data_IF_406407885333
#
_entry.id   IF_406407885333
#
_cell.length_a   1.000
_cell.length_b   1.000
_cell.length_c   1.000
_cell.angle_alpha   90.00
_cell.angle_beta   90.00
_cell.angle_gamma   90.00
#
_symmetry.space_group_name_H-M   'P 1'
#
loop_
_entity.id
_entity.type
_entity.pdbx_description
1 polymer ?
#
# COMPACT_ATOMS: atom_id res chain seq x y z
N UNK A 1 26.45 -4.07 -25.89
CA UNK A 1 25.45 -4.74 -25.11
C UNK A 1 24.63 -4.93 -23.77
N UNK A 2 25.42 -4.09 -22.89
CA UNK A 2 24.51 -3.95 -21.13
C UNK A 2 23.48 -3.55 -21.41
N UNK A 3 23.21 -2.53 -21.90
CA UNK A 3 21.45 -1.58 -21.94
C UNK A 3 20.55 -2.36 -21.80
N UNK A 4 20.09 -3.77 -22.71
CA UNK A 4 19.09 -4.21 -22.52
C UNK A 4 18.62 -4.82 -20.74
N UNK A 5 19.71 -5.47 -20.28
CA UNK A 5 19.44 -5.46 -18.53
C UNK A 5 19.22 -4.35 -18.02
N UNK A 6 19.97 -3.07 -18.09
CA UNK A 6 19.53 -2.20 -17.13
C UNK A 6 18.00 -1.74 -17.70
N UNK A 7 18.17 -1.59 -18.85
CA UNK A 7 16.21 -1.06 -19.33
C UNK A 7 15.56 -1.88 -18.68
N UNK A 8 15.89 -3.02 -18.51
CA UNK A 8 14.65 -4.23 -17.91
C UNK A 8 14.94 -4.27 -16.80
N UNK A 9 15.99 -3.94 -16.05
CA UNK A 9 16.00 -3.66 -14.29
C UNK A 9 15.27 -2.43 -14.18
N UNK A 10 15.11 -1.21 -14.85
CA UNK A 10 14.85 0.11 -14.44
C UNK A 10 13.20 -0.12 -14.92
N UNK A 11 12.49 -0.76 -16.14
CA UNK A 11 11.18 -1.57 -16.37
C UNK A 11 10.68 -2.04 -15.00
N UNK A 12 11.33 -2.89 -14.74
CA UNK A 12 10.91 -3.92 -13.57
C UNK A 12 10.98 -2.69 -12.04
N UNK A 13 11.40 -2.11 -12.12
CA UNK A 13 11.61 -0.95 -10.75
C UNK A 13 10.21 -0.37 -11.11
N UNK A 14 10.13 0.14 -11.93
CA UNK A 14 8.43 1.08 -12.50
C UNK A 14 7.23 0.48 -12.27
N UNK A 15 7.40 -0.92 -12.73
CA UNK A 15 6.53 -1.75 -12.44
C UNK A 15 6.02 -1.54 -11.27
N UNK A 16 7.15 -2.23 -10.11
CA UNK A 16 7.22 -2.03 -8.91
C UNK A 16 6.90 -0.95 -8.16
N UNK A 17 7.44 0.33 -8.40
CA UNK A 17 6.86 1.66 -7.96
C UNK A 17 5.37 1.49 -8.12
N UNK A 18 4.63 1.64 -9.19
CA UNK A 18 3.66 1.56 -9.92
C UNK A 18 2.66 0.40 -8.57
N UNK A 19 2.90 -0.57 -8.66
CA UNK A 19 2.02 -1.60 -7.67
C UNK A 19 2.05 -0.88 -6.52
N UNK A 20 3.81 -0.32 -6.04
CA UNK A 20 3.31 0.29 -4.79
C UNK A 20 2.58 1.34 -4.48
N UNK A 21 2.93 2.23 -5.27
CA UNK A 21 1.91 3.61 -5.52
C UNK A 21 0.22 3.07 -5.42
N UNK A 22 -0.13 2.14 -6.41
CA UNK A 22 -1.37 1.65 -6.47
C UNK A 22 -1.83 1.48 -4.54
N UNK A 23 -0.96 0.04 -4.18
CA UNK A 23 -1.16 -0.06 -2.64
C UNK A 23 -1.14 1.20 -1.82
N UNK A 24 -0.46 1.67 -2.00
CA UNK A 24 -0.67 2.93 -1.00
C UNK A 24 -1.76 3.85 -1.11
N UNK A 25 -2.30 4.13 -2.13
CA UNK A 25 -3.13 5.12 -2.37
C UNK A 25 -4.57 4.56 -2.42
N UNK A 26 -4.59 2.97 -2.35
CA UNK A 26 -5.64 2.33 -2.26
C UNK A 26 -6.03 2.26 -0.54
N UNK A 27 -4.93 1.82 0.04
CA UNK A 27 -4.62 1.91 1.29
C UNK A 27 -5.48 3.03 1.88
N UNK A 28 -4.64 4.20 1.95
CA UNK A 28 -4.82 5.85 2.06
C UNK A 28 -6.51 6.37 1.80
N UNK A 29 -6.83 5.82 0.82
CA UNK A 29 -8.21 6.57 0.14
C UNK A 29 -9.22 5.47 1.09
N UNK A 30 -9.15 4.25 0.97
CA UNK A 30 -10.19 3.31 1.72
C UNK A 30 -9.91 3.55 3.36
N UNK A 31 -8.45 3.52 4.11
CA UNK A 31 -8.64 3.37 5.62
C UNK A 31 -7.62 4.19 6.21
N UNK A 32 -7.08 5.54 5.45
CA UNK A 32 -6.80 6.71 5.79
C UNK A 32 -7.38 7.40 6.58
N UNK A 33 -7.28 8.79 7.61
CA UNK A 33 -8.15 9.50 8.53
C UNK A 33 -9.18 9.52 7.69
N UNK A 34 -9.31 10.57 6.34
CA UNK A 34 -10.30 10.88 5.74
C UNK A 34 -10.73 9.82 4.69
N UNK A 35 -10.35 8.43 5.08
CA UNK A 35 -10.17 7.65 3.73
C UNK A 35 -11.74 7.25 3.74
N UNK A 36 -12.16 5.81 3.22
CA UNK A 36 -14.25 5.72 2.98
C UNK A 36 -14.35 5.14 4.03
N UNK A 37 -13.57 4.71 5.02
CA UNK A 37 -14.02 3.51 5.87
C UNK A 37 -14.41 4.52 6.95
N UNK A 38 -13.70 5.41 7.33
CA UNK A 38 -13.29 6.69 8.23
C UNK A 38 -15.18 7.12 8.61
N UNK A 39 -15.90 6.86 7.23
CA UNK A 39 -16.79 7.60 7.03
C UNK A 39 -18.63 6.23 7.89
N UNK A 40 -18.20 4.88 7.50
CA UNK A 40 -18.32 3.87 8.50
C UNK A 40 -18.13 4.00 9.97
N UNK A 41 -17.31 4.20 10.31
CA UNK A 41 -16.89 4.63 11.82
C UNK A 41 -17.34 5.51 12.16
N UNK A 42 -17.52 6.46 11.52
CA UNK A 42 -18.60 7.82 11.90
C UNK A 42 -19.85 7.40 12.04
N UNK A 43 -20.54 6.82 11.04
CA UNK A 43 -21.77 6.99 11.12
C UNK A 43 -21.66 5.81 12.12
N UNK A 44 -20.89 4.76 13.03
CA UNK A 44 -21.30 3.76 13.88
C UNK A 44 -21.43 4.80 15.14
N UNK A 45 -20.39 5.43 15.37
CA UNK A 45 -20.03 6.01 16.39
C UNK A 45 -21.52 7.34 16.88
N UNK A 46 -21.96 7.90 15.35
CA UNK A 46 -23.12 8.66 16.24
C UNK A 46 -24.49 7.90 16.47
N UNK A 47 -24.41 6.69 16.09
CA UNK A 47 -25.67 5.32 16.14
C UNK A 47 -25.34 5.36 17.42
N UNK A 48 -23.93 4.95 17.93
CA UNK A 48 -24.01 4.56 19.57
C UNK A 48 -23.96 5.88 20.72
N UNK A 49 -23.86 7.03 19.71
CA UNK A 49 -23.69 8.08 20.70
C UNK A 49 -25.19 8.64 21.49
N UNK A 50 -26.21 8.17 21.38
CA UNK A 50 -27.78 8.29 21.36
C UNK A 50 -28.13 9.81 20.98
N UNK A 51 -27.38 10.22 19.71
CA UNK A 51 -28.35 11.41 18.69
C UNK A 51 -29.77 10.89 18.45
N UNK A 52 -30.49 11.93 18.02
CA UNK A 52 -31.67 11.89 17.08
C UNK A 52 -31.62 11.50 15.97
N UNK A 53 -32.65 10.47 15.22
CA UNK A 53 -32.30 9.39 13.94
C UNK A 53 -32.36 10.79 12.97
N UNK A 54 -32.74 11.53 12.63
CA UNK A 54 -32.77 12.36 12.44
C UNK A 54 -31.50 13.57 12.07
N UNK A 55 -31.19 13.84 12.86
CA UNK A 55 -29.99 14.13 13.25
C UNK A 55 -28.42 13.54 12.44
N UNK A 56 -28.24 11.71 12.51
CA UNK A 56 -27.91 11.01 12.20
C UNK A 56 -28.40 10.79 10.69
N UNK A 57 -29.26 10.56 10.23
CA UNK A 57 -29.58 10.88 9.16
C UNK A 57 -29.13 11.79 8.05
N UNK A 58 -29.07 13.22 8.32
CA UNK A 58 -28.84 14.04 8.11
C UNK A 58 -27.56 14.90 8.23
N UNK A 59 -26.75 14.13 8.78
CA UNK A 59 -25.18 14.34 8.79
C UNK A 59 -24.58 14.38 7.56
N UNK A 60 -24.27 15.56 7.46
CA UNK A 60 -23.28 16.21 6.21
C UNK A 60 -21.81 15.11 6.21
N UNK A 61 -21.46 15.25 6.89
CA UNK A 61 -19.97 14.40 7.08
C UNK A 61 -20.01 13.09 6.71
N UNK A 62 -21.27 12.77 7.02
CA UNK A 62 -21.42 10.72 6.74
C UNK A 62 -22.32 10.80 5.41
N UNK A 63 -22.39 11.55 5.06
CA UNK A 63 -23.39 11.93 3.73
C UNK A 63 -22.22 12.34 2.36
N UNK A 64 -21.25 13.10 2.44
CA UNK A 64 -20.79 13.67 2.10
C UNK A 64 -19.29 12.64 1.46
N UNK A 65 -19.04 11.67 3.02
CA UNK A 65 -18.02 10.61 3.28
C UNK A 65 -18.90 8.78 1.88
N UNK A 66 -19.78 9.12 2.28
CA UNK A 66 -20.37 7.91 1.49
C UNK A 66 -20.81 8.34 0.01
N UNK A 67 -21.15 9.41 -0.27
CA UNK A 67 -21.32 9.93 -1.71
C UNK A 67 -19.94 9.49 -2.69
N UNK A 68 -19.17 9.77 -2.03
CA UNK A 68 -17.82 10.04 -2.88
C UNK A 68 -17.43 8.36 -3.44
N UNK A 69 -17.88 7.63 -2.74
CA UNK A 69 -17.84 6.01 -2.72
C UNK A 69 -19.57 5.47 -3.42
N UNK A 70 -20.14 6.32 -4.06
CA UNK A 70 -21.53 5.95 -4.58
C UNK A 70 -22.62 5.47 -3.17
N UNK A 71 -22.08 5.54 -2.49
CA UNK A 71 -23.15 4.94 -1.34
C UNK A 71 -24.26 5.86 -1.00
N UNK A 72 -25.43 5.56 -1.15
CA UNK A 72 -26.13 6.44 -0.46
C UNK A 72 -26.49 5.94 1.14
N UNK A 73 -26.34 7.15 2.03
CA UNK A 73 -26.39 7.08 3.61
C UNK A 73 -27.46 6.76 4.01
N UNK A 74 -28.79 7.43 3.43
CA UNK A 74 -29.89 7.67 4.14
C UNK A 74 -30.72 6.09 3.83
N UNK A 75 -29.90 5.69 2.61
CA UNK A 75 -30.58 4.19 1.97
C UNK A 75 -30.07 3.07 3.35
N UNK A 76 -28.79 2.65 3.13
CA UNK A 76 -27.62 2.22 4.31
C UNK A 76 -28.41 2.70 5.52
N UNK A 77 -28.67 3.50 5.99
CA UNK A 77 -29.24 3.54 7.38
C UNK A 77 -30.71 3.71 7.67
N UNK A 78 -31.79 3.58 6.35
CA UNK A 78 -32.79 2.55 6.33
C UNK A 78 -32.63 1.10 6.72
N UNK A 79 -32.24 0.82 6.02
CA UNK A 79 -31.58 -0.74 6.21
C UNK A 79 -31.25 -1.64 7.28
N UNK A 80 -30.04 -0.46 7.78
CA UNK A 80 -29.56 -0.97 8.69
C UNK A 80 -30.59 -0.68 10.22
N UNK A 81 -31.62 0.25 10.07
CA UNK A 81 -32.18 0.37 11.12
C UNK A 81 -33.27 -0.72 11.35
N UNK A 82 -33.55 -0.83 10.12
CA UNK A 82 -34.55 -2.38 9.70
C UNK A 82 -33.92 -3.60 10.32
N UNK A 83 -32.74 -3.67 9.76
CA UNK A 83 -32.06 -5.21 10.59
C UNK A 83 -32.56 -5.03 12.51
N UNK A 84 -31.93 -3.75 12.95
CA UNK A 84 -31.04 -3.70 14.38
C UNK A 84 -32.65 -3.53 15.18
N UNK A 85 -34.06 -3.32 14.63
CA UNK A 85 -35.00 -2.69 15.00
C UNK A 85 -36.07 -3.90 14.59
N UNK A 86 -35.44 -4.88 13.79
CA UNK A 86 -36.68 -6.03 13.31
C UNK A 86 -37.63 -5.31 12.80
N UNK A 87 -37.47 -4.65 11.90
CA UNK A 87 -38.51 -3.62 11.00
C UNK A 87 -39.30 -2.54 12.27
N UNK A 88 -38.80 -2.21 13.26
CA UNK A 88 -39.62 -2.07 14.30
C UNK A 88 -40.67 -2.57 15.15
N UNK A 89 -40.41 -3.80 15.14
CA UNK A 89 -40.14 -4.74 16.71
C UNK A 89 -39.78 -4.91 18.23
N UNK A 90 -38.60 -4.02 17.45
CA UNK A 90 -37.93 -4.32 18.98
C UNK A 90 -36.75 -2.44 18.95
N UNK A 91 -37.52 -2.18 20.23
CA UNK A 91 -36.82 -0.35 20.19
C UNK A 91 -35.13 -0.72 20.21
N UNK A 92 -34.35 0.18 19.40
CA UNK A 92 -33.03 0.13 19.56
C UNK A 92 -32.58 1.10 20.38
N UNK A 93 -32.11 1.39 21.33
CA UNK A 93 -31.59 2.25 22.61
C UNK A 93 -30.01 2.44 22.89
N UNK A 94 -29.11 2.95 22.23
CA UNK A 94 -28.02 2.82 22.51
C UNK A 94 -27.64 2.30 23.79
N UNK A 95 -27.51 2.70 24.79
CA UNK A 95 -27.31 2.68 26.31
C UNK A 95 -28.03 1.20 26.19
N UNK A 96 -28.64 0.51 26.40
CA UNK A 96 -29.52 -0.82 26.03
C UNK A 96 -29.47 -1.60 25.05
N UNK A 97 -27.97 -1.72 24.03
CA UNK A 97 -28.12 -2.43 22.88
C UNK A 97 -28.11 -3.94 23.31
N UNK A 98 -28.65 -4.36 22.78
CA UNK A 98 -28.60 -6.33 22.76
C UNK A 98 -27.51 -6.60 22.31
N UNK A 99 -26.53 -7.76 22.52
CA UNK A 99 -25.39 -8.04 21.74
C UNK A 99 -25.87 -8.82 20.37
N UNK A 100 -27.35 -9.16 19.80
CA UNK A 100 -27.17 -9.42 18.92
C UNK A 100 -27.75 -7.98 17.78
N UNK A 101 -28.36 -7.00 18.20
CA UNK A 101 -27.95 -5.73 17.77
C UNK A 101 -26.66 -5.21 17.81
N UNK A 102 -26.12 -5.30 18.30
CA UNK A 102 -24.66 -5.02 18.49
C UNK A 102 -24.16 -5.60 16.64
N UNK A 103 -24.26 -7.05 16.85
CA UNK A 103 -23.78 -7.47 16.00
C UNK A 103 -23.92 -7.46 14.82
N UNK A 104 -25.14 -6.89 14.66
CA UNK A 104 -26.06 -5.98 13.44
C UNK A 104 -25.12 -5.31 12.71
N UNK A 105 -25.13 -3.73 13.63
CA UNK A 105 -24.75 -2.84 13.42
C UNK A 105 -22.71 -3.27 13.00
N UNK A 106 -22.14 -3.89 13.32
CA UNK A 106 -20.86 -4.52 13.02
C UNK A 106 -20.69 -5.01 11.94
N UNK A 107 -21.59 -6.01 11.73
CA UNK A 107 -21.74 -6.77 10.21
C UNK A 107 -22.04 -5.88 9.59
N UNK A 108 -23.47 -4.95 9.64
CA UNK A 108 -23.31 -3.96 8.85
C UNK A 108 -21.75 -2.88 8.10
N UNK A 109 -21.16 -2.31 9.35
CA UNK A 109 -20.10 -1.62 9.23
C UNK A 109 -18.94 -2.26 8.20
N UNK A 110 -19.10 -3.35 8.07
CA UNK A 110 -17.76 -4.71 7.92
C UNK A 110 -18.49 -4.69 6.07
N UNK A 111 -19.73 -5.03 5.76
CA UNK A 111 -20.45 -5.11 4.58
C UNK A 111 -19.90 -3.98 4.17
N UNK A 112 -20.33 -2.42 4.47
CA UNK A 112 -20.06 -1.36 4.38
C UNK A 112 -18.48 -0.91 3.80
N UNK A 113 -17.83 -1.17 4.78
CA UNK A 113 -16.67 -1.51 4.34
C UNK A 113 -16.06 -1.41 2.91
N UNK A 114 -16.45 -3.14 3.20
CA UNK A 114 -16.07 -3.83 2.03
C UNK A 114 -16.35 -3.15 0.91
N UNK A 115 -17.47 -2.61 0.90
CA UNK A 115 -18.32 -2.13 -0.76
C UNK A 115 -17.41 -0.81 -0.85
N UNK A 116 -16.64 0.09 0.27
CA UNK A 116 -15.96 1.71 0.02
C UNK A 116 -14.85 0.82 -0.35
N UNK A 117 -14.10 -0.21 0.14
CA UNK A 117 -12.82 -1.07 -0.33
C UNK A 117 -13.10 -1.29 -1.81
N UNK A 118 -14.32 -1.89 -2.16
CA UNK A 118 -14.23 -2.16 -3.58
C UNK A 118 -13.92 -1.21 -4.27
N UNK A 119 -15.01 0.08 -3.89
CA UNK A 119 -15.17 0.70 -4.94
C UNK A 119 -13.84 1.70 -5.42
N UNK A 120 -13.11 2.05 -4.09
CA UNK A 120 -11.82 2.43 -4.31
C UNK A 120 -11.26 1.84 -5.02
N UNK A 121 -10.63 0.55 -5.07
CA UNK A 121 -10.44 -0.33 -5.46
C UNK A 121 -10.20 -0.21 -7.18
N UNK A 122 -11.46 -0.12 -7.67
CA UNK A 122 -12.65 -0.30 -8.70
C UNK A 122 -11.49 1.55 -9.22
N UNK A 123 -12.10 1.72 -8.92
CA UNK A 123 -11.37 4.21 -9.36
C UNK A 123 -10.00 3.61 -9.33
N UNK A 124 -8.97 3.00 -8.82
CA UNK A 124 -7.58 2.65 -9.19
C UNK A 124 -7.41 2.01 -10.20
N UNK A 125 -8.14 0.56 -10.19
CA UNK A 125 -7.57 -0.41 -11.23
C UNK A 125 -7.91 -0.40 -12.86
N UNK A 126 -9.36 0.56 -13.09
CA UNK A 126 -9.87 0.88 -14.03
C UNK A 126 -11.20 0.53 -14.67
N UNK A 127 -11.78 0.11 -13.78
CA UNK A 127 -12.98 -0.28 -13.50
C UNK A 127 -13.29 -2.07 -13.14
N UNK A 128 -14.64 -2.45 -12.84
CA UNK A 128 -15.34 -3.65 -12.35
C UNK A 128 -14.61 -4.59 -12.64
N UNK A 129 -13.93 -5.17 -14.34
CA UNK A 129 -13.95 -6.19 -15.12
C UNK A 129 -12.18 -6.24 -14.58
N UNK A 130 -11.30 -5.73 -13.68
CA UNK A 130 -10.65 -5.66 -13.39
C UNK A 130 -10.40 -6.62 -11.42
N UNK A 131 -11.61 -6.80 -11.31
CA UNK A 131 -11.58 -7.76 -9.95
C UNK A 131 -11.94 -9.19 -10.68
N UNK A 132 -10.37 -9.99 -10.03
CA UNK A 132 -10.83 -11.12 -10.33
C UNK A 132 -12.08 -12.33 -10.07
N UNK A 133 -13.04 -12.46 -10.95
CA UNK A 133 -14.36 -13.28 -10.57
C UNK A 133 -14.20 -14.42 -9.54
N UNK A 134 -13.23 -14.89 -8.98
CA UNK A 134 -12.87 -15.48 -7.62
C UNK A 134 -13.41 -14.52 -6.24
N UNK A 135 -12.64 -13.54 -6.87
CA UNK A 135 -12.56 -12.75 -5.52
C UNK A 135 -14.01 -11.90 -5.51
N UNK A 136 -14.36 -11.53 -6.87
CA UNK A 136 -16.18 -10.88 -6.44
C UNK A 136 -16.85 -11.87 -6.23
N UNK A 137 -17.26 -13.24 -6.35
CA UNK A 137 -17.84 -14.13 -5.83
C UNK A 137 -17.50 -14.30 -4.53
N UNK A 138 -16.34 -14.45 -3.75
CA UNK A 138 -16.35 -14.19 -2.38
C UNK A 138 -16.96 -13.04 -1.65
N UNK A 139 -16.92 -11.59 -2.80
CA UNK A 139 -17.56 -9.93 -2.25
C UNK A 139 -19.16 -10.55 -1.94
N UNK A 140 -19.69 -11.07 -3.22
CA UNK A 140 -21.13 -11.09 -3.47
C UNK A 140 -21.75 -12.29 -2.22
N UNK A 141 -20.76 -13.49 -2.29
CA UNK A 141 -21.28 -14.42 -0.71
C UNK A 141 -21.10 -13.44 0.47
N UNK A 142 -20.46 -12.87 0.49
CA UNK A 142 -20.12 -12.46 1.54
C UNK A 142 -21.28 -11.39 2.03
N UNK A 143 -21.59 -10.29 0.80
CA UNK A 143 -22.28 -9.62 0.77
C UNK A 143 -24.29 -10.54 1.47
N UNK A 144 -24.43 -11.04 0.35
CA UNK A 144 -25.66 -12.65 0.35
C UNK A 144 -25.81 -13.22 1.62
N UNK A 145 -24.84 -13.88 2.31
CA UNK A 145 -24.70 -14.33 4.05
C UNK A 145 -25.06 -13.67 4.93
N UNK A 146 -25.48 -11.63 4.75
CA UNK A 146 -26.49 -11.18 5.45
C UNK A 146 -28.17 -11.80 5.70
N UNK A 147 -28.51 -12.75 4.83
CA UNK A 147 -29.57 -13.54 4.82
C UNK A 147 -29.42 -14.64 5.98
N UNK A 148 -28.20 -14.88 6.77
CA UNK A 148 -27.89 -16.26 7.93
C UNK A 148 -27.63 -15.17 8.93
N UNK A 149 -28.38 -14.15 9.35
CA UNK A 149 -28.44 -13.61 10.89
C UNK A 149 -29.02 -14.79 12.29
N UNK A 150 -30.11 -15.92 11.26
CA UNK A 150 -30.01 -16.85 11.80
C UNK A 150 -29.32 -17.80 12.06
N UNK A 151 -28.12 -18.46 11.21
CA UNK A 151 -27.23 -19.51 11.56
C UNK A 151 -26.17 -18.93 12.10
N UNK A 152 -25.63 -17.93 11.99
CA UNK A 152 -24.79 -17.12 13.19
C UNK A 152 -25.06 -16.94 14.61
N UNK A 153 -26.38 -16.78 14.97
CA UNK A 153 -27.41 -17.21 16.02
C UNK A 153 -27.21 -18.92 16.15
N UNK A 154 -27.29 -19.58 15.25
CA UNK A 154 -27.42 -21.16 15.73
C UNK A 154 -26.25 -21.59 15.47
N UNK A 155 -25.25 -21.16 15.53
CA UNK A 155 -23.91 -21.51 15.91
C UNK A 155 -23.24 -21.20 16.92
N UNK A 156 -23.42 -19.98 17.24
CA UNK A 156 -23.40 -19.54 18.47
C UNK A 156 -23.94 -20.32 20.09
N UNK A 157 -25.17 -21.26 19.83
CA UNK A 157 -25.55 -21.88 20.44
C UNK A 157 -25.87 -23.14 20.75
N UNK A 158 -25.07 -23.50 19.64
CA UNK A 158 -24.91 -25.07 19.60
C UNK A 158 -23.38 -25.87 20.08
N UNK A 159 -22.42 -24.61 20.95
CA UNK A 159 -21.87 -25.51 21.47
C UNK A 159 -21.53 -25.01 22.81
N UNK A 160 -21.60 -25.73 23.78
CA UNK A 160 -22.07 -25.60 25.05
C UNK A 160 -20.85 -24.58 26.21
N UNK A 161 -21.48 -23.83 26.63
CA UNK A 161 -20.70 -23.42 27.91
C UNK A 161 -19.29 -21.98 27.05
N UNK A 162 -19.82 -20.72 27.23
CA UNK A 162 -18.58 -19.86 27.47
C UNK A 162 -18.03 -19.33 26.73
N UNK A 163 -18.67 -17.94 26.88
CA UNK A 163 -18.63 -16.61 26.04
C UNK A 163 -19.13 -16.74 25.07
N UNK A 164 -19.85 -15.08 24.62
CA UNK A 164 -20.90 -15.10 23.56
C UNK A 164 -19.66 -14.51 22.57
N UNK A 165 -18.59 -14.56 22.05
CA UNK A 165 -17.72 -13.72 21.31
C UNK A 165 -17.37 -14.33 19.99
N UNK A 166 -17.73 -15.74 19.98
CA UNK A 166 -17.65 -16.66 18.44
C UNK A 166 -17.96 -16.12 17.36
N UNK A 167 -19.20 -15.62 16.75
CA UNK A 167 -19.46 -15.29 15.98
C UNK A 167 -18.94 -14.00 14.65
N UNK A 168 -17.98 -12.99 16.02
CA UNK A 168 -17.34 -11.61 15.46
C UNK A 168 -16.12 -12.56 14.63
N UNK A 169 -15.64 -13.69 15.39
CA UNK A 169 -14.61 -14.55 15.17
C UNK A 169 -14.47 -15.69 13.64
N UNK A 170 -15.57 -15.39 13.20
CA UNK A 170 -15.76 -15.75 11.51
C UNK A 170 -16.31 -14.64 10.91
N UNK A 171 -17.02 -13.66 11.33
CA UNK A 171 -17.06 -12.45 9.90
C UNK A 171 -15.78 -12.03 9.74
N UNK A 172 -14.80 -11.37 10.85
CA UNK A 172 -13.52 -10.75 10.89
C UNK A 172 -12.50 -10.98 9.91
N UNK A 173 -12.30 -12.57 10.11
CA UNK A 173 -11.28 -12.87 9.13
C UNK A 173 -11.34 -13.35 8.02
N UNK A 174 -12.52 -13.86 7.06
CA UNK A 174 -13.36 -13.99 6.12
C UNK A 174 -12.86 -12.24 5.43
N UNK A 175 -13.21 -10.74 6.10
CA UNK A 175 -13.54 -9.67 5.54
C UNK A 175 -11.85 -9.14 5.59
N UNK A 176 -10.95 -9.69 6.49
CA UNK A 176 -9.44 -9.55 6.01
C UNK A 176 -9.11 -9.89 4.92
N UNK A 177 -9.53 -11.59 4.48
CA UNK A 177 -9.18 -12.25 3.58
C UNK A 177 -9.54 -11.40 2.17
N UNK A 178 -10.63 -11.37 2.37
CA UNK A 178 -11.19 -10.83 1.47
C UNK A 178 -10.45 -9.49 0.69
N UNK A 179 -10.60 -9.00 1.65
CA UNK A 179 -9.56 -7.70 1.08
C UNK A 179 -8.10 -7.62 0.78
N UNK A 180 -7.51 -8.79 1.55
CA UNK A 180 -6.02 -9.17 1.36
C UNK A 180 -5.53 -9.66 0.30
N UNK A 181 -7.17 -10.47 -0.13
CA UNK A 181 -6.99 -11.19 -2.05
C UNK A 181 -6.79 -10.32 -3.21
N UNK A 182 -8.33 -9.23 -2.41
CA UNK A 182 -7.87 -7.56 -3.92
C UNK A 182 -6.90 -7.35 -3.90
N UNK A 183 -5.79 -6.78 -2.52
CA UNK A 183 -4.64 -6.63 -2.31
C UNK A 183 -3.47 -7.37 -3.14
N UNK A 184 -4.14 -8.38 -3.04
CA UNK A 184 -2.74 -9.66 -3.19
C UNK A 184 -1.57 -9.06 -4.37
N UNK A 185 -2.63 -9.25 -5.90
CA UNK A 185 -1.70 -8.88 -6.76
C UNK A 185 -0.44 -7.48 -6.56
N UNK A 186 -1.18 -6.53 -6.12
CA UNK A 186 -0.33 -5.53 -5.96
C UNK A 186 0.64 -5.76 -4.72
N UNK A 187 0.18 -6.20 -3.66
CA UNK A 187 1.25 -6.79 -2.80
C UNK A 187 2.52 -7.89 -3.45
N UNK A 188 2.01 -8.75 -3.93
CA UNK A 188 3.12 -9.74 -4.39
C UNK A 188 3.54 -8.89 -5.75
N UNK A 189 3.03 -8.15 -6.68
CA UNK A 189 3.69 -7.31 -7.79
C UNK A 189 4.83 -6.65 -7.05
N UNK A 190 4.27 -5.49 -5.68
CA UNK A 190 5.65 -4.64 -5.50
C UNK A 190 6.65 -5.30 -4.75
N UNK A 191 6.74 -6.37 -4.15
CA UNK A 191 7.72 -7.85 -3.30
C UNK A 191 8.69 -7.97 -4.61
N UNK A 192 7.87 -8.88 -5.01
CA UNK A 192 8.35 -9.71 -6.45
C UNK A 192 9.58 -8.75 -7.19
N UNK A 193 8.40 -8.23 -7.78
CA UNK A 193 9.61 -7.26 -8.58
C UNK A 193 10.43 -6.17 -8.00
N UNK A 194 10.35 -5.49 -6.86
CA UNK A 194 11.62 -5.18 -6.19
C UNK A 194 12.56 -6.12 -6.02
N UNK A 195 12.46 -7.18 -5.58
CA UNK A 195 13.61 -8.13 -5.19
C UNK A 195 14.25 -8.29 -7.01
N UNK A 196 13.51 -8.92 -8.07
CA UNK A 196 14.19 -8.99 -9.06
C UNK A 196 14.83 -7.93 -9.57
N UNK A 197 14.06 -6.51 -9.65
CA UNK A 197 15.07 -5.54 -9.67
C UNK A 197 16.12 -5.31 -8.82
N UNK A 198 16.37 -5.47 -7.75
CA UNK A 198 18.00 -5.83 -6.65
C UNK A 198 18.73 -6.73 -7.03
N UNK A 199 18.26 -7.92 -7.74
CA UNK A 199 18.74 -9.14 -8.02
C UNK A 199 19.59 -8.75 -9.22
N UNK A 200 18.99 -8.03 -10.19
CA UNK A 200 19.68 -7.48 -11.42
C UNK A 200 20.70 -6.47 -11.32
N UNK A 201 20.63 -6.10 -10.45
CA UNK A 201 21.72 -4.44 -10.12
C UNK A 201 23.07 -5.52 -9.73
N UNK A 202 22.94 -6.59 -8.99
CA UNK A 202 23.76 -7.36 -8.20
C UNK A 202 24.63 -8.09 -9.19
N UNK A 203 23.87 -8.12 -10.28
CA UNK A 203 24.14 -9.28 -11.54
C UNK A 203 24.65 -8.11 -12.30
N UNK A 204 24.36 -7.28 -12.55
CA UNK A 204 25.07 -6.15 -12.98
C UNK A 204 26.44 -5.77 -12.69
N UNK A 205 26.68 -5.47 -11.33
CA UNK A 205 27.51 -5.52 -10.55
C UNK A 205 28.57 -6.36 -10.63
N UNK A 206 28.30 -7.44 -10.66
CA UNK A 206 29.23 -8.80 -11.09
C UNK A 206 29.90 -8.78 -12.50
N UNK A 207 28.97 -8.31 -13.63
CA UNK A 207 29.37 -8.28 -15.19
C UNK A 207 30.27 -7.06 -15.00
N UNK A 208 30.20 -6.03 -14.22
CA UNK A 208 30.91 -4.66 -14.12
C UNK A 208 32.74 -5.22 -13.72
N UNK A 209 32.58 -6.04 -12.31
CA UNK A 209 33.41 -6.35 -12.29
C UNK A 209 34.49 -7.39 -12.40
N UNK A 210 33.67 -8.29 -13.64
CA UNK A 210 34.52 -9.58 -14.36
C UNK A 210 34.84 -8.33 -15.79
N UNK A 211 34.73 -7.25 -15.98
CA UNK A 211 34.91 -6.40 -16.57
C UNK A 211 36.15 -5.43 -16.06
N UNK A 212 36.14 -5.01 -14.97
CA UNK A 212 36.88 -4.31 -14.56
C UNK A 212 38.26 -4.52 -14.33
N UNK A 213 38.64 -5.57 -14.60
CA UNK A 213 40.09 -6.34 -15.19
C UNK A 213 40.76 -5.73 -15.66
N UNK A 214 39.94 -4.82 -16.72
CA UNK A 214 41.28 -4.27 -17.66
C UNK A 214 41.07 -2.62 -17.58
N UNK A 215 41.24 -2.33 -16.51
CA UNK A 215 41.43 -0.29 -15.93
C UNK A 215 40.37 -0.02 -15.50
N UNK A 216 40.09 1.32 -14.95
CA UNK A 216 40.71 2.01 -13.69
C UNK A 216 40.25 2.00 -12.40
N UNK A 217 40.99 2.35 -11.57
CA UNK A 217 40.19 2.23 -9.91
C UNK A 217 39.07 2.92 -9.44
N UNK A 218 38.02 4.23 -10.52
CA UNK A 218 36.85 4.36 -10.11
C UNK A 218 35.89 3.88 -10.03
N UNK A 219 36.18 2.48 -11.09
CA UNK A 219 35.00 2.11 -11.09
C UNK A 219 34.55 0.87 -10.16
N UNK A 220 35.30 0.73 -9.31
CA UNK A 220 35.48 -0.33 -7.68
C UNK A 220 33.81 0.43 -7.00
N UNK A 221 33.67 1.83 -7.08
CA UNK A 221 33.12 2.29 -6.52
C UNK A 221 31.24 2.33 -6.62
N UNK A 222 30.86 2.39 -8.20
CA UNK A 222 30.07 2.14 -8.82
C UNK A 222 29.72 0.62 -8.80
N UNK A 223 30.42 -0.47 -8.62
CA UNK A 223 30.14 -1.71 -8.57
C UNK A 223 29.60 -2.00 -7.31
N UNK A 224 30.51 -1.53 -5.77
CA UNK A 224 30.23 -1.42 -4.43
C UNK A 224 28.48 -1.04 -4.07
N UNK A 225 28.31 0.47 -4.66
CA UNK A 225 27.01 1.30 -4.77
C UNK A 225 26.18 0.38 -5.43
N UNK A 226 26.24 -0.34 -6.48
CA UNK A 226 25.27 -1.40 -6.98
C UNK A 226 24.37 -2.62 -6.51
N UNK A 227 25.62 -3.06 -5.57
CA UNK A 227 25.94 -4.26 -4.81
C UNK A 227 24.91 -3.78 -3.32
N UNK A 228 25.60 -3.05 -2.98
CA UNK A 228 24.79 -2.23 -1.59
C UNK A 228 23.67 -1.89 -1.68
N UNK A 229 22.93 -1.20 -3.06
CA UNK A 229 21.66 -1.47 -3.38
C UNK A 229 20.54 -2.35 -3.57
N UNK A 230 21.54 -3.16 -4.18
CA UNK A 230 20.71 -4.26 -5.00
C UNK A 230 20.70 -5.40 -3.48
N UNK A 231 21.37 -5.29 -2.43
CA UNK A 231 21.33 -6.02 -1.17
C UNK A 231 20.28 -5.70 -0.14
N UNK A 232 20.06 -3.63 -0.81
CA UNK A 232 19.12 -3.33 0.11
C UNK A 232 17.63 -3.68 -0.31
N UNK A 233 17.47 -3.67 -1.26
CA UNK A 233 16.21 -4.14 -2.09
C UNK A 233 15.48 -5.67 -1.84
N UNK A 234 16.77 -6.37 -1.67
CA UNK A 234 16.73 -7.97 -1.44
C UNK A 234 16.08 -8.07 -0.04
N UNK A 235 16.74 -7.13 0.85
CA UNK A 235 16.53 -7.20 1.89
C UNK A 235 14.54 -6.79 2.39
N UNK A 236 14.64 -5.85 1.50
CA UNK A 236 13.62 -5.35 1.54
C UNK A 236 12.19 -6.90 1.35
N UNK A 237 12.76 -7.84 0.75
CA UNK A 237 11.93 -9.09 0.48
C UNK A 237 11.91 -9.68 1.97
N UNK A 238 13.33 -9.71 2.59
CA UNK A 238 13.67 -10.45 3.92
C UNK A 238 12.93 -10.01 5.22
N UNK A 239 12.66 -8.52 5.37
CA UNK A 239 12.28 -7.90 6.58
C UNK A 239 10.62 -8.47 6.30
N UNK A 240 10.11 -9.29 5.55
CA UNK A 240 8.54 -9.91 6.04
C UNK A 240 9.02 -11.66 6.63
N UNK A 241 9.95 -11.73 7.26
CA UNK A 241 9.85 -12.91 8.68
C UNK A 241 9.59 -12.93 9.46
N UNK A 242 8.76 -12.87 9.55
CA UNK A 242 7.60 -12.91 10.56
C UNK A 242 6.76 -14.15 10.36
N UNK A 243 6.17 -14.44 11.86
CA UNK A 243 5.55 -15.47 12.06
C UNK A 243 4.22 -15.41 11.67
N UNK A 244 3.41 -14.35 11.29
CA UNK A 244 2.28 -13.77 10.92
C UNK A 244 2.28 -13.08 9.71
N UNK A 245 2.03 -13.45 8.57
CA UNK A 245 1.99 -12.56 7.15
C UNK A 245 0.85 -12.06 6.77
N UNK A 246 0.23 -11.47 8.06
CA UNK A 246 -1.00 -10.67 7.50
C UNK A 246 -1.09 -9.11 7.76
N UNK A 247 -1.32 -8.65 6.81
CA UNK A 247 -2.00 -6.70 6.72
C UNK A 247 -2.78 -6.58 8.16
N UNK A 248 -3.34 -7.34 8.63
CA UNK A 248 -4.06 -6.94 9.79
C UNK A 248 -3.91 -7.44 10.81
N UNK A 249 -2.52 -8.15 11.08
CA UNK A 249 -1.66 -7.93 12.39
C UNK A 249 -1.67 -6.99 13.43
N UNK A 250 -2.24 -7.50 14.81
CA UNK A 250 -1.64 -6.20 15.38
C UNK A 250 -0.22 -5.81 15.76
N UNK A 251 -0.55 -4.64 15.92
CA UNK A 251 0.70 -3.43 15.97
C UNK A 251 1.73 -4.02 16.42
N UNK A 252 1.60 -5.15 17.09
CA UNK A 252 3.11 -5.66 17.88
C UNK A 252 3.80 -6.82 17.31
N UNK A 253 2.99 -7.31 16.50
CA UNK A 253 2.58 -8.75 15.84
C UNK A 253 3.25 -8.18 14.24
N UNK A 254 2.87 -7.04 13.70
CA UNK A 254 2.97 -6.90 12.25
C UNK A 254 4.10 -6.95 12.00
N UNK A 255 4.34 -7.65 10.51
CA UNK A 255 5.90 -7.09 9.72
C UNK A 255 6.30 -6.04 9.35
N UNK A 256 7.35 -5.52 9.86
CA UNK A 256 7.83 -4.15 9.34
C UNK A 256 7.65 -3.56 8.26
N UNK A 257 7.66 -4.33 7.15
CA UNK A 257 7.41 -3.69 6.16
C UNK A 257 6.13 -3.07 5.91
N UNK A 258 4.90 -4.10 6.33
CA UNK A 258 3.15 -3.39 6.31
C UNK A 258 3.55 -1.91 7.40
N UNK A 259 3.87 -2.21 8.53
CA UNK A 259 4.14 -0.83 9.21
C UNK A 259 5.02 0.22 8.56
N UNK A 260 5.65 0.06 7.50
CA UNK A 260 6.70 1.22 6.92
C UNK A 260 5.77 1.47 5.63
N UNK A 261 4.68 0.63 5.07
CA UNK A 261 3.57 0.71 4.55
C UNK A 261 2.83 1.79 4.62
N UNK A 262 1.66 0.64 6.00
CA UNK A 262 1.14 2.23 6.58
C UNK A 262 1.55 3.32 6.58
N UNK A 263 2.46 3.60 6.55
CA UNK A 263 3.10 4.71 7.49
C UNK A 263 3.56 6.06 5.95
N UNK A 264 3.40 5.38 4.59
CA UNK A 264 3.55 6.39 3.77
C UNK A 264 4.47 6.68 3.50
N UNK A 265 5.99 6.14 3.79
CA UNK A 265 7.25 6.39 4.04
C UNK A 265 8.26 5.33 2.92
N UNK A 266 7.46 4.70 2.01
CA UNK A 266 8.03 3.58 1.81
C UNK A 266 8.36 4.55 0.28
N UNK A 267 7.82 4.99 -0.83
CA UNK A 267 8.00 6.16 -2.09
C UNK A 267 9.47 7.13 -1.85
N UNK A 268 9.07 8.14 -0.29
CA UNK A 268 10.29 8.92 -0.14
C UNK A 268 11.55 8.07 0.17
N UNK A 269 11.20 7.09 1.13
CA UNK A 269 12.71 6.17 1.33
C UNK A 269 13.36 5.59 0.28
N UNK A 270 12.58 4.96 -0.43
CA UNK A 270 13.25 4.33 -2.07
C UNK A 270 13.80 5.41 -2.60
N UNK A 271 13.04 6.51 -3.10
CA UNK A 271 13.35 7.25 -4.20
C UNK A 271 14.65 8.21 -3.70
N UNK A 272 14.69 8.08 -2.04
CA UNK A 272 16.27 8.99 -1.62
C UNK A 272 16.97 8.47 -1.55
N UNK A 273 17.01 6.81 -1.45
CA UNK A 273 17.99 5.78 -1.75
C UNK A 273 18.45 6.02 -3.29
N UNK A 274 17.74 6.01 -4.30
CA UNK A 274 18.02 5.77 -5.16
C UNK A 274 18.39 7.43 -6.18
N UNK A 275 18.46 8.53 -5.33
CA UNK A 275 19.14 9.69 -5.45
C UNK A 275 20.40 9.76 -4.76
N UNK A 276 20.50 9.38 -3.72
CA UNK A 276 22.05 9.11 -3.16
C UNK A 276 22.90 8.32 -4.20
N UNK A 277 22.47 6.79 -4.66
CA UNK A 277 23.17 6.22 -5.61
C UNK A 277 23.16 6.91 -6.75
N UNK A 278 22.51 7.55 -7.58
CA UNK A 278 22.57 8.30 -8.38
C UNK A 278 24.48 9.37 -8.35
N UNK A 279 23.89 10.01 -7.41
CA UNK A 279 25.07 10.87 -6.74
C UNK A 279 26.64 9.91 -6.87
N UNK A 280 26.18 8.77 -6.32
CA UNK A 280 27.80 7.88 -6.00
C UNK A 280 28.07 7.69 -7.16
N UNK A 281 27.22 7.00 -7.82
CA UNK A 281 27.79 6.99 -9.55
C UNK A 281 27.84 7.69 -10.62
N UNK A 282 27.47 8.81 -10.63
CA UNK A 282 27.44 10.21 -10.81
C UNK A 282 28.45 10.73 -11.24
N UNK A 283 28.84 11.06 -9.91
CA UNK A 283 30.39 12.08 -9.32
C UNK A 283 31.89 11.14 -9.52
N UNK A 284 31.62 9.63 -9.43
CA UNK A 284 33.19 9.16 -9.87
C UNK A 284 32.79 9.09 -11.16
N UNK A 285 32.30 8.60 -12.67
CA UNK A 285 31.84 8.77 -13.55
C UNK A 285 32.47 10.03 -14.20
N UNK A 286 32.09 11.25 -13.48
CA UNK A 286 32.14 12.45 -13.97
C UNK A 286 33.75 12.88 -13.58
N UNK A 287 33.99 12.71 -11.83
CA UNK A 287 35.85 13.18 -11.97
C UNK A 287 36.58 12.05 -12.90
N UNK A 288 36.04 10.83 -13.71
CA UNK A 288 36.56 10.31 -14.58
C UNK A 288 37.22 10.95 -15.75
N UNK A 289 35.93 11.15 -16.63
CA UNK A 289 35.78 12.19 -17.16
C UNK A 289 36.67 13.24 -17.36
N UNK A 290 36.46 14.11 -16.58
CA UNK A 290 37.74 15.01 -16.40
C UNK A 290 39.27 14.95 -16.29
N UNK A 291 39.30 13.27 -15.40
CA UNK A 291 40.67 12.79 -15.51
C UNK A 291 41.12 12.83 -17.00
N UNK A 292 40.56 11.89 -17.78
CA UNK A 292 40.52 11.62 -18.94
C UNK A 292 40.41 12.78 -19.77
N UNK A 293 39.94 13.75 -20.15
CA UNK A 293 40.10 14.70 -20.68
C UNK A 293 41.47 15.67 -20.16
N UNK A 294 42.24 15.56 -19.19
CA UNK A 294 43.38 16.09 -17.80
C UNK A 294 44.69 15.58 -19.35
N UNK A 295 44.51 13.87 -19.22
CA UNK A 295 45.43 13.47 -19.63
C UNK A 295 45.29 13.28 -20.72
N UNK A 296 44.24 13.53 -22.06
CA UNK A 296 44.84 14.08 -23.25
C UNK A 296 44.98 15.35 -23.34
N UNK A 297 45.23 16.42 -22.91
CA UNK A 297 45.53 17.52 -22.89
C UNK A 297 46.55 17.96 -22.39
N UNK A 298 46.98 17.12 -21.87
CA UNK A 298 48.73 17.12 -20.50
C UNK A 298 48.30 17.75 -20.29
N UNK A 299 47.77 18.80 -19.53
CA UNK A 299 47.46 19.68 -18.80
C UNK A 299 48.01 19.54 -17.61
N UNK A 300 48.65 20.21 -17.11
CA UNK A 300 49.18 20.13 -14.99
C UNK A 300 48.24 20.43 -14.09
N UNK A 301 47.39 21.47 -15.00
CA UNK A 301 46.42 21.66 -13.69
C UNK A 301 45.66 20.58 -13.04
N UNK A 302 45.17 21.14 -11.66
CA UNK A 302 44.58 20.42 -10.47
C UNK A 302 43.15 20.12 -10.79
N UNK A 303 42.89 18.72 -10.91
CA UNK A 303 41.66 18.01 -11.47
C UNK A 303 40.57 19.01 -10.73
N UNK A 304 40.65 19.18 -9.58
CA UNK A 304 39.67 20.49 -8.74
C UNK A 304 39.14 21.06 -9.46
N UNK A 305 40.53 22.10 -10.19
CA UNK A 305 39.73 23.69 -10.90
C UNK A 305 39.57 23.15 -12.62
N UNK A 306 39.75 21.92 -12.97
CA UNK A 306 38.77 20.97 -14.16
C UNK A 306 37.46 21.21 -13.81
N UNK A 307 37.44 20.19 -13.11
CA UNK A 307 36.20 19.95 -12.51
C UNK A 307 35.26 20.55 -11.97
N UNK A 308 35.93 22.09 -11.22
CA UNK A 308 34.81 23.51 -11.06
C UNK A 308 34.65 23.77 -12.32
N UNK A 309 35.42 24.48 -13.63
CA UNK A 309 35.47 24.71 -14.42
C UNK A 309 34.69 23.82 -15.45
N UNK A 310 34.70 22.54 -15.67
CA UNK A 310 33.17 21.69 -15.65
C UNK A 310 32.09 22.26 -15.36
N UNK A 311 31.95 22.18 -14.15
CA UNK A 311 30.77 22.70 -13.71
C UNK A 311 30.48 24.24 -13.82
N UNK A 312 31.19 25.05 -14.09
CA UNK A 312 30.83 26.82 -14.19
C UNK A 312 30.25 26.66 -15.67
N UNK A 313 30.77 25.96 -16.35
CA UNK A 313 30.37 25.78 -17.80
C UNK A 313 28.85 25.56 -17.93
N UNK A 314 28.62 24.14 -17.27
CA UNK A 314 26.93 23.60 -17.20
C UNK A 314 25.99 24.61 -16.38
N UNK A 315 26.49 25.65 -15.48
CA UNK A 315 25.45 26.19 -15.12
C UNK A 315 25.54 27.65 -16.06
N UNK A 316 26.01 28.40 -16.38
CA UNK A 316 26.47 29.01 -17.65
C UNK A 316 25.80 28.56 -18.91
N UNK A 317 25.31 27.22 -19.15
CA UNK A 317 24.58 26.87 -20.24
C UNK A 317 23.02 26.75 -19.73
N UNK A 318 22.78 26.48 -18.34
CA UNK A 318 21.53 26.08 -18.23
C UNK A 318 21.00 27.78 -18.16
N UNK A 319 22.17 28.61 -17.57
CA UNK A 319 21.78 29.88 -17.11
C UNK A 319 21.09 30.79 -18.51
N UNK A 320 20.60 30.42 -19.85
CA UNK A 320 20.44 31.06 -20.96
C UNK A 320 18.98 30.87 -21.04
N UNK A 321 17.93 30.85 -19.71
CA UNK A 321 16.66 30.94 -19.58
C UNK A 321 16.27 31.88 -19.22
N UNK A 322 17.20 32.56 -18.06
CA UNK A 322 17.58 33.76 -17.29
C UNK A 322 17.90 35.25 -17.46
#
# INVERSE_FOLDING_TARGET
MLHLPLLLCVVLLLVAIKNQFLLTSIISTAFGENGGVNGCYMAIYEIFSGKSTTDIKTNQAIVDAFIRYRITWSKEYDELMGLVTKNGTIPFKPDSTTNEQFIQVFAWYMRTSLEVVKHVFENFMGGKDNIPSEIQKKIDDYKQISTRSQLDYDWVSGSGSGSGSDSLATILPLYDEIITDLLRGNIEGARYITALAGSILILLAGLNLAQAKLRPRFKYGAIISRVLMGLILISLLLLNLGRKQSLWATTTDQPLVFRWIFSYWVLPTIATAYGVEFLIEAVPAWLNAVDTERAATATRESLGRMAWRSIAHAFKRLNIFA
#
